data_IF_065293277517
#
_entry.id   IF_065293277517
#
_cell.length_a   1.000
_cell.length_b   1.000
_cell.length_c   1.000
_cell.angle_alpha   90.00
_cell.angle_beta   90.00
_cell.angle_gamma   90.00
#
_symmetry.space_group_name_H-M   'P 1'
#
loop_
_entity.id
_entity.type
_entity.pdbx_description
1 polymer ?
#
# COMPACT_ATOMS: atom_id res chain seq x y z
N UNK A 1 -9.43 -36.22 3.59
CA UNK A 1 -9.55 -36.15 2.32
C UNK A 1 -9.95 -34.83 1.55
N UNK A 2 -10.93 -33.81 2.38
CA UNK A 2 -11.19 -32.29 1.91
C UNK A 2 -10.18 -31.56 1.53
N UNK A 3 -9.07 -31.44 2.34
CA UNK A 3 -8.00 -30.10 2.39
C UNK A 3 -6.90 -30.66 1.35
N UNK A 4 -6.80 -32.04 1.05
CA UNK A 4 -5.98 -32.60 0.48
C UNK A 4 -6.46 -32.16 -1.12
N UNK A 5 -7.57 -32.26 -1.70
CA UNK A 5 -8.98 -32.04 -2.75
C UNK A 5 -8.51 -30.52 -2.84
N UNK A 6 -8.41 -29.60 -2.08
CA UNK A 6 -8.69 -28.53 -2.12
C UNK A 6 -7.08 -27.74 -2.54
N UNK A 7 -5.98 -28.55 -1.99
CA UNK A 7 -5.06 -27.90 -2.43
C UNK A 7 -4.36 -28.85 -3.68
N UNK A 8 -5.11 -29.04 -4.23
CA UNK A 8 -4.75 -29.85 -5.68
C UNK A 8 -5.73 -28.46 -6.72
N UNK A 9 -7.23 -28.65 -5.98
CA UNK A 9 -7.92 -27.31 -6.97
C UNK A 9 -6.76 -26.09 -6.80
N UNK A 10 -6.17 -25.62 -6.15
CA UNK A 10 -5.11 -24.70 -5.94
C UNK A 10 -3.84 -24.67 -6.92
N UNK A 11 -3.96 -25.86 -7.22
CA UNK A 11 -2.81 -26.17 -8.46
C UNK A 11 -3.08 -25.65 -9.94
N UNK A 12 -4.51 -26.40 -10.19
CA UNK A 12 -5.36 -25.79 -10.95
C UNK A 12 -5.79 -24.78 -11.74
N UNK A 13 -6.08 -24.40 -10.08
CA UNK A 13 -6.49 -22.60 -10.62
C UNK A 13 -5.26 -21.83 -10.89
N UNK A 14 -4.30 -21.81 -10.17
CA UNK A 14 -2.84 -21.36 -10.80
C UNK A 14 -2.47 -21.38 -12.03
N UNK A 15 -2.51 -22.46 -12.68
CA UNK A 15 -2.61 -23.12 -13.69
C UNK A 15 -3.32 -22.24 -14.90
N UNK A 16 -4.42 -22.82 -14.19
CA UNK A 16 -6.06 -22.04 -15.21
C UNK A 16 -5.47 -20.01 -15.37
N UNK A 17 -5.49 -19.74 -14.03
CA UNK A 17 -5.13 -18.15 -13.98
C UNK A 17 -3.88 -17.48 -15.30
N UNK A 18 -2.74 -18.46 -14.69
CA UNK A 18 -1.72 -18.62 -15.83
C UNK A 18 -2.00 -18.94 -17.59
N UNK A 19 -2.63 -19.92 -17.83
CA UNK A 19 -3.14 -19.75 -18.83
C UNK A 19 -4.01 -18.42 -19.47
N UNK A 20 -5.23 -18.42 -18.52
CA UNK A 20 -6.10 -17.36 -19.19
C UNK A 20 -5.83 -15.82 -19.09
N UNK A 21 -4.22 -15.11 -18.18
CA UNK A 21 -4.40 -14.20 -18.09
C UNK A 21 -2.57 -13.76 -18.05
N UNK A 22 -2.08 -13.14 -19.06
CA UNK A 22 -0.73 -13.28 -19.38
C UNK A 22 0.05 -12.41 -18.32
N UNK A 23 -0.64 -11.08 -17.57
CA UNK A 23 -0.05 -10.40 -16.84
C UNK A 23 -0.19 -11.76 -15.47
N UNK A 24 -0.65 -12.32 -15.04
CA UNK A 24 -0.34 -13.56 -14.13
C UNK A 24 0.55 -14.66 -14.54
N UNK A 25 0.72 -15.10 -15.38
CA UNK A 25 1.81 -15.65 -16.18
C UNK A 25 2.86 -14.74 -16.23
N UNK A 26 3.27 -13.45 -16.21
CA UNK A 26 4.78 -13.34 -15.48
C UNK A 26 4.89 -12.88 -14.51
N UNK A 27 3.87 -12.80 -13.66
CA UNK A 27 3.44 -12.54 -11.96
C UNK A 27 4.43 -14.26 -11.86
N UNK A 28 4.38 -15.27 -12.60
CA UNK A 28 4.89 -16.50 -12.56
C UNK A 28 6.35 -16.71 -12.57
N UNK A 29 6.84 -15.79 -13.87
CA UNK A 29 8.17 -15.83 -14.27
C UNK A 29 9.27 -15.38 -12.80
N UNK A 30 8.74 -13.93 -11.99
CA UNK A 30 9.23 -13.46 -11.25
C UNK A 30 10.23 -14.14 -10.44
N UNK A 31 9.55 -15.55 -9.95
CA UNK A 31 10.39 -16.10 -8.54
C UNK A 31 10.27 -17.57 -8.55
N UNK A 32 11.62 -18.35 -8.63
CA UNK A 32 11.77 -19.63 -8.82
C UNK A 32 11.90 -19.97 -7.33
N UNK A 33 11.12 -21.44 -6.79
CA UNK A 33 10.66 -21.65 -5.42
C UNK A 33 10.05 -22.74 -5.50
N UNK A 34 10.19 -23.17 -4.13
CA UNK A 34 9.06 -24.83 -3.37
C UNK A 34 8.12 -24.16 -2.54
N UNK A 35 6.75 -23.84 -3.04
CA UNK A 35 6.47 -23.32 -1.72
C UNK A 35 5.45 -24.41 -0.76
N UNK A 36 4.82 -24.88 0.28
CA UNK A 36 4.54 -25.91 0.38
C UNK A 36 3.17 -25.29 1.62
N UNK A 37 2.37 -26.06 1.68
CA UNK A 37 0.98 -25.81 2.47
C UNK A 37 1.22 -27.34 3.28
N UNK A 38 0.71 -26.99 4.32
CA UNK A 38 0.52 -28.26 5.29
C UNK A 38 0.13 -28.14 6.52
N UNK A 39 -0.86 -29.06 7.88
CA UNK A 39 -1.08 -29.02 8.76
C UNK A 39 0.53 -29.47 9.72
N UNK A 40 -0.04 -29.09 10.92
CA UNK A 40 1.12 -29.16 11.87
C UNK A 40 1.55 -30.82 12.14
N UNK A 41 0.68 -31.60 12.23
CA UNK A 41 1.16 -33.09 12.23
C UNK A 41 1.39 -33.70 11.25
N UNK A 42 1.64 -33.19 9.68
CA UNK A 42 1.95 -33.53 8.40
C UNK A 42 1.57 -34.90 7.84
N UNK A 43 -0.06 -34.83 8.18
CA UNK A 43 -1.43 -35.58 8.17
C UNK A 43 -1.22 -35.18 6.45
N UNK A 44 -1.59 -33.83 6.50
CA UNK A 44 -2.28 -33.51 5.13
C UNK A 44 -1.03 -32.10 4.31
N UNK A 45 -0.75 -32.81 3.55
CA UNK A 45 0.11 -31.22 2.62
C UNK A 45 0.21 -31.51 1.24
N UNK A 46 0.74 -30.40 0.43
CA UNK A 46 1.09 -30.48 -0.70
C UNK A 46 2.20 -29.18 -1.08
N UNK A 47 3.12 -29.85 -1.66
CA UNK A 47 3.99 -28.36 -2.42
C UNK A 47 3.79 -28.37 -3.70
N UNK A 48 4.46 -26.91 -3.89
CA UNK A 48 4.19 -26.21 -5.48
C UNK A 48 5.64 -25.55 -5.74
N UNK A 49 6.10 -26.16 -7.03
CA UNK A 49 7.02 -25.82 -7.54
C UNK A 49 6.88 -24.89 -9.00
N UNK A 50 7.19 -23.64 -8.50
CA UNK A 50 7.55 -22.91 -9.57
C UNK A 50 8.69 -22.77 -9.89
N UNK A 51 8.71 -22.64 -11.43
CA UNK A 51 9.79 -22.24 -12.33
C UNK A 51 9.67 -21.90 -13.27
N UNK A 52 10.10 -20.70 -13.99
CA UNK A 52 10.16 -20.47 -15.32
C UNK A 52 8.67 -19.64 -15.77
N UNK A 53 7.66 -19.46 -14.76
CA UNK A 53 6.23 -19.39 -15.03
C UNK A 53 5.68 -20.44 -15.15
N UNK A 54 6.11 -21.69 -15.13
CA UNK A 54 5.28 -23.33 -14.88
C UNK A 54 5.20 -23.32 -13.46
N UNK A 55 3.84 -24.23 -13.03
CA UNK A 55 3.71 -24.27 -11.90
C UNK A 55 3.49 -26.15 -11.72
N UNK A 56 4.39 -26.88 -11.32
CA UNK A 56 3.79 -28.55 -10.28
C UNK A 56 3.29 -28.26 -9.60
N UNK A 57 2.74 -29.51 -8.85
CA UNK A 57 2.50 -29.81 -7.37
C UNK A 57 2.50 -31.32 -7.58
N UNK A 58 2.92 -31.73 -6.12
CA UNK A 58 2.68 -32.88 -5.59
C UNK A 58 2.35 -32.96 -3.92
N UNK A 59 1.32 -34.20 -4.01
CA UNK A 59 0.74 -34.39 -2.45
C UNK A 59 1.98 -34.80 -1.36
N UNK A 60 2.10 -34.61 -0.55
CA UNK A 60 3.15 -35.01 0.75
C UNK A 60 3.85 -33.85 0.96
N UNK A 61 4.61 -33.86 2.16
CA UNK A 61 5.54 -33.48 2.69
C UNK A 61 7.40 -32.99 1.57
N UNK A 62 7.56 -32.17 1.24
CA UNK A 62 9.09 -31.50 0.91
C UNK A 62 9.99 -31.30 2.12
N UNK A 63 10.92 -32.13 1.80
CA UNK A 63 12.01 -32.23 2.89
C UNK A 63 12.25 -30.53 3.03
N UNK A 64 12.27 -29.97 1.81
CA UNK A 64 13.46 -28.75 2.26
C UNK A 64 12.75 -27.90 1.35
N UNK A 65 10.87 -27.36 1.47
CA UNK A 65 10.50 -26.00 0.79
C UNK A 65 11.21 -24.78 1.12
N UNK A 66 11.39 -23.74 0.25
CA UNK A 66 11.40 -22.51 0.38
C UNK A 66 10.83 -21.75 1.01
N UNK A 67 9.42 -21.86 1.13
CA UNK A 67 8.52 -21.22 2.08
C UNK A 67 7.23 -22.41 2.30
N UNK A 68 6.91 -22.12 3.78
CA UNK A 68 5.90 -22.99 3.99
C UNK A 68 4.88 -22.47 4.89
N UNK A 69 3.63 -23.13 4.90
CA UNK A 69 2.32 -22.21 5.03
C UNK A 69 2.02 -23.26 6.02
N UNK A 70 1.45 -23.27 7.11
CA UNK A 70 1.11 -24.49 8.51
C UNK A 70 0.30 -23.96 9.35
N UNK A 71 -1.06 -24.78 9.37
CA UNK A 71 -1.93 -24.56 9.66
C UNK A 71 -1.80 -25.63 11.20
N UNK A 72 -2.78 -24.93 11.88
CA UNK A 72 -2.86 -25.91 12.88
C UNK A 72 -3.62 -27.30 12.87
N UNK A 73 -4.38 -27.31 12.53
CA UNK A 73 -5.86 -28.67 12.13
C UNK A 73 -6.03 -28.32 10.86
N UNK A 74 -6.76 -29.82 10.07
CA UNK A 74 -7.36 -29.70 8.65
C UNK A 74 -8.62 -29.00 8.62
N UNK A 75 -9.35 -28.63 9.64
CA UNK A 75 -10.52 -27.92 10.17
C UNK A 75 -10.20 -26.54 10.09
N UNK A 76 -9.26 -26.03 10.15
CA UNK A 76 -9.07 -24.63 10.56
C UNK A 76 -8.09 -24.07 8.96
N UNK A 77 -7.52 -25.45 8.30
CA UNK A 77 -7.17 -24.92 6.87
C UNK A 77 -8.40 -24.95 6.00
N UNK A 78 -9.21 -26.11 6.08
CA UNK A 78 -10.59 -25.62 5.31
C UNK A 78 -11.14 -24.96 5.35
N UNK A 79 -11.59 -24.21 6.57
CA UNK A 79 -12.27 -22.65 7.02
C UNK A 79 -11.71 -21.64 5.79
N UNK A 80 -10.33 -21.64 6.23
CA UNK A 80 -9.54 -20.54 5.86
C UNK A 80 -9.50 -20.42 4.67
N UNK A 81 -9.64 -21.68 3.95
CA UNK A 81 -9.28 -21.73 1.92
C UNK A 81 -10.43 -21.74 1.69
N UNK A 82 -11.53 -22.18 2.14
CA UNK A 82 -13.13 -22.14 1.78
C UNK A 82 -14.20 -20.99 1.36
N UNK A 83 -14.41 -20.21 0.56
CA UNK A 83 -15.20 -19.26 0.09
C UNK A 83 -16.42 -19.44 1.06
N UNK A 84 -17.07 -18.56 1.20
CA UNK A 84 -16.61 -16.89 1.09
C UNK A 84 -15.25 -16.20 1.97
N UNK A 85 -13.88 -16.20 1.15
CA UNK A 85 -12.77 -15.85 2.35
C UNK A 85 -12.90 -14.58 2.98
N UNK A 86 -12.63 -14.68 4.13
CA UNK A 86 -12.27 -13.35 5.13
C UNK A 86 -11.35 -13.43 5.88
N UNK A 87 -10.78 -12.17 5.26
CA UNK A 87 -9.33 -11.81 5.41
C UNK A 87 -9.10 -11.49 6.78
N UNK A 88 -10.25 -11.18 7.81
CA UNK A 88 -9.91 -10.72 9.26
C UNK A 88 -9.46 -12.20 9.81
N UNK A 89 -10.28 -13.43 9.35
CA UNK A 89 -9.74 -14.61 10.16
C UNK A 89 -8.68 -14.88 9.91
N UNK A 90 -8.39 -15.04 8.45
CA UNK A 90 -6.67 -14.94 8.35
C UNK A 90 -5.72 -14.54 9.27
N UNK A 91 -5.92 -12.89 9.54
CA UNK A 91 -4.95 -12.59 9.97
C UNK A 91 -5.29 -12.66 11.46
N UNK A 92 -6.11 -12.90 12.28
CA UNK A 92 -6.45 -13.92 13.49
C UNK A 92 -5.66 -15.16 13.72
N UNK A 93 -6.00 -16.18 12.80
CA UNK A 93 -5.41 -17.03 12.77
C UNK A 93 -3.81 -17.03 12.77
N UNK A 94 -3.46 -15.86 12.17
CA UNK A 94 -1.56 -15.48 12.21
C UNK A 94 -1.01 -15.01 13.59
N UNK A 95 -2.23 -14.18 14.03
CA UNK A 95 -1.92 -13.40 15.18
C UNK A 95 -1.59 -14.58 16.29
N UNK A 96 -2.81 -15.20 16.36
CA UNK A 96 -2.47 -16.76 17.27
C UNK A 96 -1.92 -17.60 16.77
N UNK A 97 -0.82 -17.48 16.20
CA UNK A 97 -0.08 -18.73 15.99
C UNK A 97 -0.48 -20.06 15.34
N UNK A 98 -1.97 -19.62 14.91
CA UNK A 98 -2.45 -21.25 14.01
C UNK A 98 -3.10 -21.25 12.78
N UNK A 99 -1.84 -19.99 12.00
CA UNK A 99 -1.41 -20.26 10.40
C UNK A 99 -0.50 -19.43 10.95
N UNK A 100 1.08 -20.03 10.34
CA UNK A 100 2.97 -19.57 10.07
C UNK A 100 2.33 -19.52 8.47
N UNK A 101 3.20 -18.87 8.35
CA UNK A 101 4.23 -18.65 7.23
C UNK A 101 5.70 -18.47 7.58
N UNK A 102 6.81 -19.56 7.04
CA UNK A 102 8.03 -19.63 7.17
C UNK A 102 8.97 -19.99 5.88
N UNK A 103 9.72 -19.06 5.86
CA UNK A 103 10.92 -18.98 4.48
C UNK A 103 11.28 -17.32 4.56
N UNK A 104 12.62 -17.10 3.76
CA UNK A 104 12.54 -16.14 3.49
C UNK A 104 11.67 -14.64 2.90
N UNK A 105 11.22 -13.73 3.52
CA UNK A 105 10.23 -12.63 3.81
C UNK A 105 9.87 -12.50 2.23
N UNK A 106 10.69 -12.22 1.31
CA UNK A 106 10.63 -11.52 -0.05
C UNK A 106 9.86 -12.72 -0.74
N UNK A 107 10.36 -14.38 -0.84
CA UNK A 107 9.38 -15.49 -1.16
C UNK A 107 8.17 -15.75 -0.91
N UNK A 108 7.97 -15.62 0.72
CA UNK A 108 6.94 -15.65 1.45
C UNK A 108 6.06 -14.44 1.21
N UNK A 109 6.02 -13.13 1.13
CA UNK A 109 5.20 -12.09 0.39
C UNK A 109 5.03 -12.68 -0.79
N UNK A 110 5.70 -13.02 -1.68
CA UNK A 110 5.32 -13.29 -2.83
C UNK A 110 4.44 -14.03 -3.48
N UNK A 111 4.72 -15.19 -2.31
CA UNK A 111 3.83 -16.66 -2.77
C UNK A 111 1.86 -16.49 -2.25
N UNK A 112 2.02 -15.79 -0.88
CA UNK A 112 0.73 -15.09 -0.60
C UNK A 112 0.16 -13.98 -1.43
N UNK A 113 0.54 -13.18 -1.77
CA UNK A 113 0.32 -12.24 -3.06
C UNK A 113 0.29 -12.86 -4.35
N UNK A 114 0.70 -13.74 -4.90
CA UNK A 114 0.48 -14.73 -5.85
C UNK A 114 -1.11 -15.68 -6.02
N UNK A 115 -1.40 -16.04 -4.82
CA UNK A 115 -2.39 -16.55 -4.06
C UNK A 115 -3.93 -15.95 -4.35
N UNK A 116 -3.71 -14.47 -3.39
CA UNK A 116 -4.23 -13.42 -3.28
C UNK A 116 -4.85 -13.65 -4.85
N UNK A 117 -3.86 -13.17 -6.04
CA UNK A 117 -4.11 -12.51 -7.06
C UNK A 117 -5.30 -13.73 -7.90
N UNK A 118 -4.91 -15.12 -7.78
CA UNK A 118 -6.00 -15.67 -8.25
C UNK A 118 -7.13 -15.74 -8.21
N UNK A 119 -7.72 -14.36 -7.06
CA UNK A 119 -9.12 -14.50 -7.19
C UNK A 119 -9.64 -13.05 -7.93
N UNK A 120 -8.38 -11.76 -8.33
CA UNK A 120 -8.24 -10.72 -8.84
C UNK A 120 -8.15 -11.08 -10.20
N UNK A 121 -7.25 -11.95 -10.51
CA UNK A 121 -6.85 -12.48 -11.71
C UNK A 121 -7.56 -11.94 -12.89
N UNK A 122 -7.67 -11.00 -13.77
CA UNK A 122 -8.63 -10.78 -14.69
C UNK A 122 -9.91 -9.54 -14.58
N UNK A 123 -9.66 -9.24 -13.42
CA UNK A 123 -10.39 -7.90 -12.92
C UNK A 123 -10.19 -7.00 -13.14
N UNK A 124 -10.81 -5.81 -14.31
CA UNK A 124 -10.86 -4.12 -14.46
C UNK A 124 -10.57 -3.60 -13.54
N UNK A 125 -9.90 -2.74 -13.32
CA UNK A 125 -10.10 -1.77 -12.81
C UNK A 125 -10.50 -0.09 -13.34
N UNK A 126 -11.12 0.67 -13.08
CA UNK A 126 -12.25 1.80 -13.66
C UNK A 126 -13.38 1.25 -14.27
N UNK A 127 -14.11 2.33 -15.49
CA UNK A 127 -15.29 1.83 -16.03
C UNK A 127 -14.66 1.83 -17.82
N UNK A 128 -14.76 1.03 -18.28
CA UNK A 128 -14.33 1.69 -19.81
C UNK A 128 -15.75 2.15 -21.04
N UNK A 129 -14.77 3.91 -21.02
CA UNK A 129 -15.53 4.60 -22.20
C UNK A 129 -15.55 4.51 -23.72
N UNK A 130 -14.99 3.31 -24.00
CA UNK A 130 -14.68 2.88 -25.18
C UNK A 130 -13.63 4.00 -26.29
N UNK A 131 -13.14 3.63 -27.22
CA UNK A 131 -11.91 4.60 -27.64
C UNK A 131 -10.85 4.72 -26.76
N UNK A 132 -10.12 3.28 -26.10
CA UNK A 132 -8.95 3.42 -25.30
C UNK A 132 -9.41 4.80 -24.25
N UNK A 133 -10.13 4.79 -23.46
CA UNK A 133 -10.50 5.70 -22.60
C UNK A 133 -11.41 5.04 -21.77
N UNK A 134 -10.43 5.15 -20.11
CA UNK A 134 -11.05 4.46 -19.41
C UNK A 134 -11.29 5.79 -17.96
N UNK A 135 -11.95 5.66 -17.42
CA UNK A 135 -12.82 6.51 -16.33
C UNK A 135 -12.47 5.81 -15.01
N UNK A 136 -11.08 6.08 -14.00
CA UNK A 136 -11.48 5.99 -12.72
C UNK A 136 -11.66 6.92 -11.86
N UNK A 137 -11.68 6.32 -10.60
CA UNK A 137 -11.65 7.42 -9.45
C UNK A 137 -10.41 7.52 -8.31
N UNK A 138 -9.96 8.74 -8.15
CA UNK A 138 -8.87 9.23 -7.30
C UNK A 138 -9.54 10.06 -6.61
N UNK A 139 -8.48 10.33 -5.31
CA UNK A 139 -8.68 11.99 -4.70
C UNK A 139 -7.42 12.65 -4.33
N UNK A 140 -7.83 13.80 -4.08
CA UNK A 140 -6.94 14.78 -3.69
C UNK A 140 -7.43 15.83 -2.72
N UNK A 141 -5.73 16.56 -2.44
CA UNK A 141 -6.51 17.31 -1.09
C UNK A 141 -7.08 18.29 -1.36
N UNK A 142 -7.98 18.45 -2.16
CA UNK A 142 -8.94 19.60 -3.30
C UNK A 142 -10.31 18.78 -3.29
N UNK A 143 -10.55 17.79 -3.11
CA UNK A 143 -12.03 16.82 -3.22
C UNK A 143 -11.45 15.51 -3.80
N UNK A 144 -12.47 15.05 -4.20
CA UNK A 144 -12.70 13.32 -5.16
C UNK A 144 -12.92 13.98 -6.45
N UNK A 145 -12.45 13.11 -6.95
CA UNK A 145 -12.40 13.18 -8.98
C UNK A 145 -12.49 11.89 -9.34
N UNK A 146 -13.28 12.18 -10.94
CA UNK A 146 -12.77 10.81 -11.99
C UNK A 146 -11.29 11.23 -12.61
N UNK A 147 -10.74 10.62 -12.77
CA UNK A 147 -9.69 11.05 -13.42
C UNK A 147 -10.01 9.59 -14.92
N UNK A 148 -9.86 10.79 -16.29
CA UNK A 148 -10.21 10.00 -17.62
C UNK A 148 -8.64 9.54 -18.31
N UNK A 149 -8.58 8.56 -18.59
CA UNK A 149 -6.93 7.82 -19.08
C UNK A 149 -7.32 7.75 -20.38
N UNK A 150 -6.36 8.30 -21.14
CA UNK A 150 -6.86 7.94 -22.95
C UNK A 150 -5.19 7.55 -23.37
N UNK A 151 -4.72 6.08 -23.71
CA UNK A 151 -3.58 5.63 -24.48
C UNK A 151 -2.49 5.97 -23.08
N UNK A 152 -3.05 5.21 -22.09
CA UNK A 152 -2.12 5.72 -21.13
C UNK A 152 -1.92 6.79 -20.33
N UNK A 153 -2.44 7.87 -20.26
CA UNK A 153 -1.87 8.73 -20.62
C UNK A 153 -3.12 9.90 -19.52
N UNK A 154 -3.77 11.06 -18.76
CA UNK A 154 -4.04 11.58 -17.72
C UNK A 154 -4.69 12.23 -18.77
N UNK A 155 -6.00 12.30 -19.67
CA UNK A 155 -6.87 12.92 -20.02
C UNK A 155 -7.49 14.29 -19.31
N UNK A 156 -7.85 14.19 -18.49
CA UNK A 156 -8.82 15.13 -17.47
C UNK A 156 -9.02 14.87 -16.15
N UNK A 157 -9.30 15.41 -15.67
CA UNK A 157 -9.21 15.30 -13.73
C UNK A 157 -10.80 15.91 -13.82
N UNK A 158 -11.80 15.66 -13.29
CA UNK A 158 -13.27 16.39 -13.06
C UNK A 158 -13.53 16.28 -11.36
N UNK A 159 -14.58 17.05 -11.36
CA UNK A 159 -15.59 16.42 -10.34
C UNK A 159 -16.29 15.22 -9.97
N UNK A 160 -16.74 14.49 -9.34
CA UNK A 160 -17.39 13.51 -9.42
C UNK A 160 -19.42 13.53 -9.52
N UNK A 161 -19.93 13.23 -10.37
CA UNK A 161 -21.22 13.26 -10.77
C UNK A 161 -21.77 11.86 -10.06
N UNK A 162 -22.92 11.81 -9.04
CA UNK A 162 -23.50 10.74 -8.69
C UNK A 162 -24.39 10.37 -9.57
N UNK A 163 -24.80 8.87 -10.06
CA UNK A 163 -25.67 8.24 -10.91
C UNK A 163 -26.71 7.83 -9.44
N UNK A 164 -27.86 7.22 -10.68
CA UNK A 164 -29.19 6.43 -9.58
C UNK A 164 -28.59 5.51 -8.95
N UNK A 165 -27.13 4.82 -9.29
CA UNK A 165 -27.11 3.77 -8.08
C UNK A 165 -26.33 4.74 -7.06
N UNK A 166 -26.09 5.12 -6.56
CA UNK A 166 -25.82 6.23 -5.64
C UNK A 166 -27.01 6.54 -4.31
N UNK A 167 -26.59 6.31 -3.24
CA UNK A 167 -27.82 7.00 -2.52
C UNK A 167 -28.26 8.43 -2.74
N UNK A 168 -29.62 8.18 -2.59
CA UNK A 168 -30.21 9.66 -2.60
C UNK A 168 -29.66 10.75 -1.40
N UNK A 169 -29.13 12.01 -1.98
CA UNK A 169 -29.05 13.27 -0.80
C UNK A 169 -30.04 12.96 0.51
N UNK A 170 -29.53 14.05 1.57
CA UNK A 170 -30.39 14.45 2.70
C UNK A 170 -30.87 15.37 2.14
N UNK A 171 -32.16 15.53 2.86
CA UNK A 171 -33.21 16.88 2.72
C UNK A 171 -33.47 17.21 3.84
N UNK A 172 -33.35 18.70 4.25
CA UNK A 172 -33.52 20.06 5.35
C UNK A 172 -35.20 20.31 4.59
N UNK A 173 -36.13 20.42 5.70
CA UNK A 173 -37.46 21.47 5.77
C UNK A 173 -36.71 22.45 6.85
N UNK A 174 -37.20 23.63 5.94
CA UNK A 174 -37.06 24.80 6.69
C UNK A 174 -38.27 26.09 5.92
N UNK A 175 -38.63 26.40 6.76
CA UNK A 175 -39.54 28.25 6.36
C UNK A 175 -40.67 28.01 4.97
N UNK A 176 -40.95 26.49 5.37
CA UNK A 176 -41.93 25.97 4.22
C UNK A 176 -41.02 25.60 2.83
N UNK A 177 -39.97 25.25 2.89
CA UNK A 177 -38.85 25.01 1.70
C UNK A 177 -38.38 23.40 2.19
N UNK A 178 -38.39 22.84 0.97
CA UNK A 178 -37.02 21.57 0.81
C UNK A 178 -35.88 21.73 0.22
N UNK A 179 -34.23 21.52 1.19
CA UNK A 179 -33.25 21.40 0.86
C UNK A 179 -32.06 20.75 0.70
N UNK A 180 -32.10 20.21 -0.68
CA UNK A 180 -31.16 19.46 -0.90
C UNK A 180 -29.98 19.85 -1.61
N UNK A 181 -28.62 18.65 -1.31
CA UNK A 181 -27.28 19.40 -1.96
C UNK A 181 -27.78 18.37 -3.17
N UNK A 182 -26.68 19.27 -4.26
CA UNK A 182 -26.96 18.77 -5.39
C UNK A 182 -25.82 17.15 -5.59
N UNK A 183 -26.29 16.34 -6.34
CA UNK A 183 -25.70 14.77 -6.75
C UNK A 183 -24.32 15.22 -7.39
N UNK A 184 -23.72 16.01 -6.91
CA UNK A 184 -22.03 15.93 -7.28
C UNK A 184 -20.95 16.20 -6.14
N UNK A 185 -20.04 16.11 -6.73
CA UNK A 185 -19.31 16.66 -5.68
C UNK A 185 -18.50 17.86 -6.63
N UNK A 186 -17.69 18.95 -4.83
CA UNK A 186 -16.71 20.08 -5.71
C UNK A 186 -15.54 19.96 -5.41
N UNK A 187 -14.68 20.50 -6.26
CA UNK A 187 -13.41 20.29 -6.23
C UNK A 187 -12.82 21.92 -6.24
N UNK A 188 -11.58 21.60 -4.92
CA UNK A 188 -10.52 23.26 -4.91
C UNK A 188 -10.16 23.12 -6.32
N UNK A 189 -9.85 24.76 -6.50
CA UNK A 189 -8.56 25.01 -7.60
C UNK A 189 -7.59 24.11 -7.72
N UNK A 190 -6.57 23.99 -7.04
CA UNK A 190 -5.39 23.46 -7.07
C UNK A 190 -5.67 21.50 -7.11
N UNK A 191 -6.96 20.96 -6.61
CA UNK A 191 -7.18 20.02 -7.17
C UNK A 191 -7.43 19.63 -8.18
N UNK A 192 -7.89 20.30 -9.61
CA UNK A 192 -8.46 21.06 -10.65
C UNK A 192 -7.26 20.46 -11.38
N UNK A 193 -6.00 21.09 -11.01
CA UNK A 193 -4.82 21.08 -11.42
C UNK A 193 -4.00 20.18 -11.41
N UNK A 194 -4.44 18.85 -10.87
CA UNK A 194 -3.25 17.77 -10.62
C UNK A 194 -2.69 17.35 -11.56
N UNK A 195 -3.21 17.80 -12.66
CA UNK A 195 -2.62 16.78 -14.19
C UNK A 195 -1.66 17.56 -14.37
N UNK A 196 -1.34 19.15 -14.35
CA UNK A 196 -0.15 19.23 -14.37
C UNK A 196 1.29 19.77 -13.30
N UNK A 197 0.97 19.04 -12.00
CA UNK A 197 1.47 18.44 -11.01
C UNK A 197 2.04 16.96 -11.26
N UNK A 198 1.60 16.28 -11.83
CA UNK A 198 1.54 15.02 -12.22
C UNK A 198 3.18 14.93 -13.56
N UNK A 199 2.26 15.90 -14.55
CA UNK A 199 3.31 15.78 -15.33
C UNK A 199 3.91 17.01 -15.66
N UNK A 200 4.60 17.79 -14.46
CA UNK A 200 5.51 18.95 -14.55
C UNK A 200 6.75 18.54 -14.59
N UNK A 201 7.58 19.74 -15.82
CA UNK A 201 9.10 19.45 -15.92
C UNK A 201 9.63 19.69 -14.63
N UNK A 202 9.21 19.82 -13.70
CA UNK A 202 10.48 19.73 -12.64
C UNK A 202 10.01 18.33 -11.74
N UNK A 203 9.36 17.45 -12.02
CA UNK A 203 9.03 16.31 -11.23
C UNK A 203 10.78 15.75 -11.84
N UNK A 204 10.71 15.39 -10.00
CA UNK A 204 11.55 14.40 -10.01
C UNK A 204 11.35 12.84 -10.23
N UNK A 205 12.63 12.05 -11.68
CA UNK A 205 11.83 11.31 -12.24
C UNK A 205 12.72 9.82 -11.78
N UNK A 206 13.77 10.11 -11.02
CA UNK A 206 14.84 8.79 -10.61
C UNK A 206 15.23 9.70 -9.42
N UNK A 207 16.41 8.45 -8.94
CA UNK A 207 17.34 9.31 -7.91
C UNK A 207 18.50 9.90 -8.21
N UNK A 208 18.32 10.92 -7.17
CA UNK A 208 19.73 11.94 -7.62
C UNK A 208 20.82 11.79 -6.44
N UNK A 209 21.89 12.03 -6.88
CA UNK A 209 22.86 11.94 -5.98
C UNK A 209 23.67 12.66 -6.15
N UNK A 210 24.12 14.09 -4.62
CA UNK A 210 25.12 15.48 -5.32
C UNK A 210 26.61 14.75 -5.37
N UNK A 211 26.85 15.16 -6.59
CA UNK A 211 28.24 14.58 -7.55
C UNK A 211 29.26 14.72 -6.42
N UNK A 212 29.36 15.72 -5.71
CA UNK A 212 30.30 15.74 -4.74
C UNK A 212 30.38 15.11 -3.54
N UNK A 213 28.98 14.45 -3.05
CA UNK A 213 28.69 13.88 -1.80
C UNK A 213 29.85 12.18 -2.03
N UNK A 214 30.64 11.96 -1.42
CA UNK A 214 31.18 10.55 -1.11
C UNK A 214 30.96 10.11 0.43
N UNK A 215 29.94 8.91 0.66
CA UNK A 215 29.70 8.63 1.83
C UNK A 215 31.36 7.78 3.13
N UNK A 216 31.95 7.16 1.85
CA UNK A 216 32.92 6.71 2.70
C UNK A 216 34.67 7.92 2.82
N UNK A 217 33.89 9.00 2.28
CA UNK A 217 35.37 9.83 1.68
C UNK A 217 34.93 11.34 1.68
N UNK A 218 34.93 12.35 1.59
CA UNK A 218 34.64 13.75 1.67
C UNK A 218 33.26 13.66 1.26
N UNK A 219 32.45 14.21 2.51
CA UNK A 219 30.97 14.74 2.07
C UNK A 219 30.91 16.02 1.75
N UNK A 220 31.77 16.91 1.92
CA UNK A 220 31.62 18.54 1.19
C UNK A 220 30.00 18.52 1.64
N UNK A 221 29.94 18.90 3.01
CA UNK A 221 28.64 19.47 3.53
C UNK A 221 28.22 21.22 3.25
N UNK A 222 29.10 21.90 3.38
CA UNK A 222 29.13 22.98 2.74
C UNK A 222 28.75 23.36 1.55
N UNK A 223 28.91 22.37 0.64
CA UNK A 223 28.51 22.95 -0.86
C UNK A 223 26.77 22.19 -1.10
N UNK A 224 26.07 21.95 0.12
CA UNK A 224 24.61 21.60 -0.19
C UNK A 224 23.83 22.82 -0.30
N UNK A 225 23.28 22.71 -1.62
CA UNK A 225 22.39 24.04 -2.28
C UNK A 225 23.20 24.52 -3.18
N UNK A 226 24.45 24.16 -3.51
CA UNK A 226 25.48 24.70 -4.84
C UNK A 226 25.68 23.52 -5.72
N UNK A 227 26.30 22.66 -5.43
CA UNK A 227 26.78 21.38 -6.45
C UNK A 227 25.92 20.64 -7.06
N UNK A 228 26.01 20.54 -8.01
CA UNK A 228 24.68 19.54 -8.99
C UNK A 228 24.52 18.30 -8.09
N UNK A 229 23.91 17.52 -9.21
CA UNK A 229 23.17 16.15 -8.89
C UNK A 229 23.38 15.20 -10.34
N UNK A 230 23.78 14.20 -9.79
CA UNK A 230 24.09 12.78 -10.87
C UNK A 230 22.95 11.79 -10.93
N UNK A 231 22.13 11.27 -11.72
CA UNK A 231 21.43 10.35 -11.42
C UNK A 231 22.19 9.23 -11.00
N UNK A 232 20.97 8.48 -10.13
CA UNK A 232 21.87 7.32 -9.53
C UNK A 232 20.76 6.47 -9.58
N UNK A 233 21.44 4.81 -9.91
CA UNK A 233 20.15 4.04 -9.72
C UNK A 233 19.37 3.48 -8.40
N UNK A 234 18.21 2.94 -8.30
CA UNK A 234 17.79 2.38 -7.11
C UNK A 234 18.15 1.56 -5.73
N UNK A 235 19.12 0.72 -6.78
CA UNK A 235 19.51 0.01 -5.63
C UNK A 235 21.10 0.60 -5.11
N UNK A 236 21.79 1.84 -5.76
CA UNK A 236 22.92 2.54 -5.05
C UNK A 236 21.97 3.76 -4.25
N UNK A 237 20.94 4.35 -4.59
CA UNK A 237 20.67 4.88 -3.80
C UNK A 237 20.05 4.40 -2.24
N UNK A 238 19.42 3.28 -2.23
CA UNK A 238 18.92 2.83 -1.01
C UNK A 238 20.42 1.56 -0.40
N UNK A 239 21.25 1.60 -1.27
CA UNK A 239 22.67 1.28 -0.33
C UNK A 239 23.30 2.58 0.55
N UNK A 240 23.19 3.51 -0.06
CA UNK A 240 23.70 4.14 0.43
C UNK A 240 23.18 4.77 1.91
N UNK A 241 21.95 5.07 1.91
CA UNK A 241 21.14 5.31 2.92
C UNK A 241 20.75 4.52 3.85
N UNK A 242 20.75 3.31 3.54
CA UNK A 242 21.08 1.92 4.26
C UNK A 242 22.08 2.05 5.21
N UNK A 243 23.08 1.99 4.16
CA UNK A 243 24.43 2.42 4.60
C UNK A 243 24.85 3.16 5.88
N UNK A 244 24.34 4.24 5.91
CA UNK A 244 24.34 5.48 6.83
C UNK A 244 23.39 5.20 7.97
N UNK A 245 22.03 4.27 7.83
CA UNK A 245 21.02 4.24 9.27
C UNK A 245 21.67 3.48 9.58
N UNK A 246 22.29 2.10 9.27
CA UNK A 246 23.21 1.52 9.89
C UNK A 246 24.12 1.70 10.57
N UNK A 247 25.40 2.30 9.81
CA UNK A 247 26.54 3.25 10.71
C UNK A 247 25.73 4.10 12.23
N UNK A 248 24.84 5.27 11.40
CA UNK A 248 24.57 5.80 12.31
C UNK A 248 24.21 5.23 13.44
N UNK A 249 23.23 4.19 13.85
CA UNK A 249 22.69 3.40 14.61
C UNK A 249 23.27 2.79 15.41
N UNK A 250 24.83 2.34 14.74
CA UNK A 250 25.59 1.51 15.77
C UNK A 250 26.64 2.46 16.43
N UNK A 251 26.58 3.88 15.78
CA UNK A 251 28.06 4.27 16.36
C UNK A 251 27.46 5.30 17.27
N UNK A 252 26.40 5.80 17.19
CA UNK A 252 25.35 7.32 18.11
C UNK A 252 23.92 7.02 18.38
N UNK A 253 23.26 5.07 18.35
CA UNK A 253 21.63 4.85 18.21
C UNK A 253 21.19 5.60 17.24
N UNK A 254 19.90 4.91 17.64
CA UNK A 254 18.53 5.38 16.63
C UNK A 254 18.32 6.81 17.17
N UNK A 255 18.50 7.81 18.09
CA UNK A 255 18.12 9.05 18.38
C UNK A 255 18.55 9.86 17.63
N UNK A 256 19.84 9.64 16.80
CA UNK A 256 21.24 10.33 16.33
C UNK A 256 19.81 10.53 14.54
N UNK A 257 18.87 9.65 14.23
CA UNK A 257 18.40 9.60 12.93
C UNK A 257 17.14 10.84 13.21
N UNK A 258 17.45 11.85 12.74
CA UNK A 258 15.91 13.14 12.30
C UNK A 258 14.97 12.76 11.47
N UNK A 259 13.65 12.48 11.81
CA UNK A 259 12.76 12.48 10.69
C UNK A 259 11.85 13.17 11.01
N UNK A 260 11.57 14.21 10.10
CA UNK A 260 10.39 15.28 9.31
C UNK A 260 9.57 15.53 8.39
N UNK A 261 8.15 15.90 8.41
CA UNK A 261 7.42 16.15 7.33
C UNK A 261 7.02 17.15 6.95
N UNK A 262 5.57 17.27 6.23
CA UNK A 262 5.28 19.03 6.37
C UNK A 262 3.85 18.10 6.84
N UNK A 263 2.97 19.30 7.32
CA UNK A 263 2.03 19.33 8.01
C UNK A 263 0.44 18.87 7.08
N UNK A 264 0.94 18.92 5.86
CA UNK A 264 0.74 17.94 4.76
C UNK A 264 0.59 17.22 3.65
N UNK A 265 0.27 15.84 3.46
CA UNK A 265 0.65 14.82 2.01
C UNK A 265 -0.37 14.96 1.27
N UNK A 266 0.19 14.33 0.12
CA UNK A 266 -0.71 13.77 -0.66
C UNK A 266 -2.04 12.92 -0.14
N UNK A 267 -2.90 13.16 -0.45
CA UNK A 267 -3.96 11.99 -0.31
C UNK A 267 -3.70 10.67 -0.16
N UNK A 268 -4.60 9.69 0.97
CA UNK A 268 -4.59 8.51 0.92
C UNK A 268 -4.10 7.59 1.72
N UNK A 269 -4.84 7.17 3.12
CA UNK A 269 -4.95 6.74 4.58
C UNK A 269 -3.98 5.63 4.63
N UNK A 270 -3.65 5.02 3.35
CA UNK A 270 -2.76 3.81 3.43
C UNK A 270 -0.95 4.75 3.22
N UNK A 271 -0.86 5.43 2.54
CA UNK A 271 0.32 6.06 2.14
C UNK A 271 0.82 7.62 2.86
N UNK A 272 -0.57 7.92 3.85
CA UNK A 272 -0.17 9.38 4.61
C UNK A 272 0.83 9.17 5.39
N UNK A 273 1.57 9.76 5.56
CA UNK A 273 2.65 9.99 6.87
C UNK A 273 2.36 9.44 7.99
N UNK A 274 0.65 9.26 8.53
CA UNK A 274 0.45 8.74 9.71
C UNK A 274 0.42 7.25 9.75
N UNK A 275 0.81 6.82 8.62
CA UNK A 275 0.59 5.08 8.14
C UNK A 275 2.23 4.72 7.87
N UNK A 276 2.10 4.92 6.51
CA UNK A 276 2.99 4.33 5.95
C UNK A 276 5.15 4.98 6.23
N UNK A 277 5.01 6.53 6.39
CA UNK A 277 5.69 7.02 7.52
C UNK A 277 5.95 6.23 8.79
N UNK A 278 5.10 6.70 9.60
CA UNK A 278 5.41 6.49 10.84
C UNK A 278 5.52 4.19 10.69
N UNK A 279 4.80 3.93 10.05
CA UNK A 279 5.07 2.43 10.15
C UNK A 279 6.61 2.41 9.89
N UNK A 280 7.15 2.73 8.96
CA UNK A 280 9.01 2.75 8.49
C UNK A 280 9.51 3.53 9.07
N UNK A 281 9.45 4.86 10.27
CA UNK A 281 10.51 5.46 10.98
C UNK A 281 10.62 4.56 12.28
N UNK A 282 9.02 3.58 12.78
CA UNK A 282 9.10 3.10 14.19
C UNK A 282 9.95 1.63 13.81
N UNK A 283 10.64 1.34 12.41
CA UNK A 283 11.06 -0.04 13.01
C UNK A 283 12.58 0.63 12.64
N UNK A 284 12.87 1.65 12.49
CA UNK A 284 14.06 1.88 12.02
C UNK A 284 14.91 2.88 13.56
N UNK A 285 13.83 3.12 14.23
CA UNK A 285 13.96 4.14 15.21
C UNK A 285 14.67 5.67 14.90
N UNK A 286 14.18 6.30 15.55
CA UNK A 286 14.45 7.58 14.81
C UNK A 286 14.55 8.97 16.22
N UNK A 287 14.61 10.22 16.21
CA UNK A 287 13.89 10.85 16.61
C UNK A 287 13.18 11.83 16.32
N UNK A 288 11.96 11.95 16.27
CA UNK A 288 10.71 12.98 16.07
C UNK A 288 11.23 14.37 16.06
N UNK A 289 10.95 14.97 14.62
CA UNK A 289 10.75 16.42 14.49
C UNK A 289 9.27 16.72 14.86
N UNK A 290 8.47 16.62 15.91
CA UNK A 290 7.35 16.96 16.33
C UNK A 290 6.72 17.88 15.74
N UNK A 291 5.19 18.89 15.17
CA UNK A 291 5.21 19.80 14.43
C UNK A 291 4.70 20.31 15.76
N UNK A 292 4.60 21.83 15.65
CA UNK A 292 3.51 22.85 16.57
C UNK A 292 2.18 22.63 15.94
N UNK A 293 1.29 22.77 16.66
CA UNK A 293 -0.37 23.02 16.06
C UNK A 293 -0.56 24.02 15.00
N UNK A 294 0.16 24.31 14.48
CA UNK A 294 0.10 25.60 13.34
C UNK A 294 -1.04 25.47 12.80
N UNK A 295 -1.92 24.95 12.40
CA UNK A 295 -3.49 25.39 12.58
C UNK A 295 -4.36 25.71 13.61
N UNK A 296 -4.04 25.26 14.84
CA UNK A 296 -5.13 25.59 15.76
C UNK A 296 -3.82 26.15 16.93
N UNK A 297 -2.69 27.57 16.65
CA UNK A 297 -1.72 28.02 17.90
C UNK A 297 -2.36 28.57 18.76
N UNK A 298 -3.52 29.61 18.72
CA UNK A 298 -4.29 30.34 19.66
C UNK A 298 -5.21 29.39 20.44
N UNK A 299 -5.62 28.85 19.52
CA UNK A 299 -6.84 27.34 20.41
C UNK A 299 -6.31 26.50 21.41
N UNK A 300 -4.94 26.30 21.22
CA UNK A 300 -4.41 24.93 21.55
C UNK A 300 -3.52 25.50 22.77
N UNK A 301 -3.07 26.49 22.95
CA UNK A 301 -2.11 27.40 23.58
C UNK A 301 -2.93 28.83 24.61
N UNK A 302 -4.45 29.44 24.06
CA UNK A 302 -4.82 30.20 24.54
C UNK A 302 -5.93 29.38 25.47
N UNK A 303 -7.23 29.21 23.85
CA UNK A 303 -8.63 28.50 24.38
C UNK A 303 -8.77 27.23 25.24
N UNK A 304 -7.90 26.54 25.07
CA UNK A 304 -7.70 25.38 26.06
C UNK A 304 -7.69 25.69 27.43
N UNK A 305 -7.06 26.80 27.49
CA UNK A 305 -7.44 27.15 29.01
C UNK A 305 -7.84 27.87 29.95
N UNK A 306 -9.10 28.11 28.63
CA UNK A 306 -10.44 29.15 28.86
C UNK A 306 -11.45 28.07 29.41
N UNK A 307 -11.51 27.44 28.30
CA UNK A 307 -13.07 26.66 28.27
C UNK A 307 -12.47 25.06 28.42
N UNK A 308 -11.05 24.67 28.14
CA UNK A 308 -11.11 23.04 27.79
C UNK A 308 -11.10 22.68 26.43
N UNK A 309 -11.86 21.61 26.13
CA UNK A 309 -11.97 21.15 24.55
C UNK A 309 -10.54 20.86 24.33
N UNK A 310 -9.84 20.29 25.20
CA UNK A 310 -8.38 20.32 24.57
C UNK A 310 -8.01 18.54 23.48
N UNK A 311 -9.57 18.09 23.54
CA UNK A 311 -9.81 16.74 22.89
C UNK A 311 -9.94 17.23 21.47
N UNK A 312 -10.58 18.67 21.13
CA UNK A 312 -10.85 19.41 19.89
C UNK A 312 -10.13 20.70 20.04
N UNK A 313 -8.86 20.28 20.53
CA UNK A 313 -7.50 21.12 20.44
C UNK A 313 -8.03 22.95 20.67
N UNK A 314 -9.63 22.69 21.35
CA UNK A 314 -9.90 24.08 22.48
C UNK A 314 -11.10 24.48 21.47
N UNK A 315 -11.24 23.88 20.51
CA UNK A 315 -12.41 24.10 19.89
C UNK A 315 -14.14 24.36 20.80
N UNK A 316 -15.24 25.20 20.08
CA UNK A 316 -16.37 24.71 21.06
C UNK A 316 -16.92 23.66 20.08
N UNK A 317 -18.13 22.85 20.45
CA UNK A 317 -18.70 22.12 20.08
C UNK A 317 -19.54 22.50 19.14
N UNK A 318 -19.75 22.24 17.19
CA UNK A 318 -20.12 22.65 16.45
C UNK A 318 -21.56 22.06 16.56
N UNK A 319 -22.60 22.61 17.13
CA UNK A 319 -23.77 22.11 17.17
C UNK A 319 -24.56 22.16 15.09
#
# INVERSE_FOLDING_TARGET
>A
MRLSLMLFGLSLALKQRARKYPTFKERLKEKNLIAQVKVKDDSVGRYFTFQNGRVRSKSGIHSKPDVTVTFKTVELAVSLMTPPFNQLDQINAMRGFSMTLEGPEELSLWFMHTLHKIRSAGWQYGIDLGNNTRRYTNMTNGGPVFVYVKDEKILRITPIEFDDTDAPPWSIEAKGRTFTPPRKTSLASHGQNWKSMVYSPDRLLYPLKRVDFDPNGDRNCENRGTSAYQRISWDEALNIVVGEIKRVKRESGPGAIAVSHGSHHTWGNIGYYLSALFRFRNTIGHTEVHHNPDSWEGWYWGATHHWGGSLRVGQTETY
#
